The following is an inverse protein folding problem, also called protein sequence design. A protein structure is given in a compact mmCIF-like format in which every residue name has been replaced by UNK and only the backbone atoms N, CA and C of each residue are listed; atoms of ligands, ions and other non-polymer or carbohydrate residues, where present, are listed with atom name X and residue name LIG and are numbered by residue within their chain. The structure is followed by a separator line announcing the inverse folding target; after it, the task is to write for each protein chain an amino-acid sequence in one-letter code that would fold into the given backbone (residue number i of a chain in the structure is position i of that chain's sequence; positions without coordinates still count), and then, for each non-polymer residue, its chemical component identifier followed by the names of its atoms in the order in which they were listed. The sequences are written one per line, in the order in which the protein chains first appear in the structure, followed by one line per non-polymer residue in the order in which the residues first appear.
data_IF_749844664713
#
_entry.id   IF_749844664713
#
_cell.length_a   1.000
_cell.length_b   1.000
_cell.length_c   1.000
_cell.angle_alpha   90.00
_cell.angle_beta   90.00
_cell.angle_gamma   90.00
#
_symmetry.space_group_name_H-M   'P 1'
#
loop_
_entity.id
_entity.type
_entity.pdbx_description
1 polymer ?
#
# COMPACT_ATOMS: atom_id res chain seq x y z
N UNK A 1 19.28 12.69 0.45
CA UNK A 1 18.56 11.81 1.42
C UNK A 1 17.11 11.15 1.17
N UNK A 2 16.69 9.68 1.45
CA UNK A 2 15.57 9.26 0.88
C UNK A 2 14.45 9.46 2.16
N UNK A 3 13.45 9.81 1.60
CA UNK A 3 11.79 10.07 2.04
C UNK A 3 10.95 8.68 1.89
N UNK A 4 10.56 8.04 2.78
CA UNK A 4 9.53 6.86 2.42
C UNK A 4 8.24 7.85 2.15
N UNK A 5 8.22 7.81 1.51
CA UNK A 5 5.94 8.51 1.31
C UNK A 5 5.01 6.70 1.57
N UNK A 6 3.91 7.60 2.80
CA UNK A 6 2.93 5.98 2.63
C UNK A 6 2.58 6.33 1.36
N UNK A 7 1.49 5.37 0.80
CA UNK A 7 0.59 5.06 -0.52
C UNK A 7 -0.21 6.27 -0.34
N UNK A 8 -1.09 6.74 0.69
CA UNK A 8 -1.91 7.50 0.92
C UNK A 8 -1.59 9.08 0.28
N UNK A 9 -0.37 9.35 0.42
CA UNK A 9 0.22 10.59 0.02
C UNK A 9 0.08 10.49 -1.37
N UNK A 10 0.93 9.30 -1.99
CA UNK A 10 0.74 9.07 -3.50
C UNK A 10 -0.65 9.49 -4.03
N UNK A 11 -2.04 8.94 -3.37
CA UNK A 11 -3.39 8.85 -3.50
C UNK A 11 -3.91 10.39 -3.39
N UNK A 12 -3.23 11.38 -2.26
CA UNK A 12 -3.64 13.02 -2.57
C UNK A 12 -2.85 13.26 -3.55
N UNK A 13 -1.59 13.15 -3.73
CA UNK A 13 -0.98 13.85 -4.78
C UNK A 13 -1.59 13.52 -6.07
N UNK A 14 -2.06 12.39 -6.36
CA UNK A 14 -2.98 11.80 -7.84
C UNK A 14 -4.49 12.51 -7.78
N UNK A 15 -5.08 12.81 -6.79
CA UNK A 15 -6.15 13.31 -6.87
C UNK A 15 -6.01 15.18 -6.57
N UNK A 16 -4.96 15.61 -6.20
CA UNK A 16 -4.56 17.44 -6.59
C UNK A 16 -5.99 18.04 -5.72
N UNK A 17 -6.17 17.72 -4.74
CA UNK A 17 -6.91 18.04 -3.65
C UNK A 17 -6.28 19.17 -2.75
N UNK A 18 -5.24 18.84 -2.76
CA UNK A 18 -3.89 19.30 -1.48
C UNK A 18 -3.07 20.45 -2.76
N UNK A 19 -3.26 21.62 -3.18
CA UNK A 19 -2.07 22.11 -3.77
C UNK A 19 -0.51 22.59 -2.77
N UNK A 20 -1.50 22.81 -1.52
CA UNK A 20 0.17 22.85 -0.94
C UNK A 20 0.84 21.69 -0.34
N UNK A 21 -0.10 20.32 -0.33
CA UNK A 21 0.94 19.14 -0.42
C UNK A 21 1.77 19.01 -1.39
N UNK A 22 0.94 19.65 -2.51
CA UNK A 22 1.83 19.02 -4.03
C UNK A 22 3.04 20.30 -3.77
N UNK A 23 2.74 20.78 -3.45
CA UNK A 23 4.12 22.12 -3.39
C UNK A 23 4.81 22.24 -2.53
N UNK A 24 4.78 21.11 -1.04
CA UNK A 24 5.52 20.66 -0.37
C UNK A 24 6.27 19.64 -0.64
N UNK A 25 5.64 18.65 -1.46
CA UNK A 25 6.65 17.03 -2.07
C UNK A 25 7.43 17.82 -3.08
N UNK A 26 6.68 18.37 -4.01
CA UNK A 26 7.65 19.49 -5.03
C UNK A 26 9.20 20.06 -4.85
N UNK A 27 8.83 20.60 -3.69
CA UNK A 27 10.03 21.10 -2.73
C UNK A 27 11.22 20.63 -2.61
N UNK A 28 10.58 19.44 -1.53
CA UNK A 28 11.24 18.35 -1.18
C UNK A 28 12.36 17.62 -2.68
N UNK A 29 11.25 17.31 -3.59
CA UNK A 29 11.85 16.71 -4.66
C UNK A 29 13.16 16.55 -5.03
N UNK A 30 13.39 18.39 -5.18
CA UNK A 30 14.85 18.93 -5.53
C UNK A 30 15.72 18.42 -4.50
N UNK A 31 15.52 17.34 -3.55
CA UNK A 31 16.51 17.65 -3.00
C UNK A 31 16.42 16.04 -2.00
N UNK A 32 15.37 15.64 -2.35
CA UNK A 32 15.29 14.07 -1.46
C UNK A 32 14.53 12.96 -2.72
N UNK A 33 14.93 11.89 -2.77
CA UNK A 33 13.86 10.99 -3.24
C UNK A 33 13.12 10.45 -2.88
N UNK A 34 11.88 9.90 -3.37
CA UNK A 34 10.90 9.40 -2.78
C UNK A 34 10.53 7.97 -3.38
N UNK A 35 11.48 6.78 -2.59
CA UNK A 35 11.19 5.35 -3.37
C UNK A 35 9.99 4.55 -2.95
N UNK A 36 9.71 4.31 -3.95
CA UNK A 36 8.44 3.62 -3.73
C UNK A 36 8.80 2.03 -3.69
N UNK A 37 7.96 1.03 -3.45
CA UNK A 37 7.95 -0.60 -3.39
C UNK A 37 7.16 -1.59 -3.35
N UNK A 38 6.64 -2.73 -3.02
CA UNK A 38 5.89 -3.31 -3.35
C UNK A 38 4.47 -3.22 -3.01
N UNK A 39 4.49 -2.28 -1.39
CA UNK A 39 3.75 -2.07 -0.67
C UNK A 39 3.02 -1.07 -1.39
N UNK A 40 3.25 -0.23 -2.09
CA UNK A 40 2.42 1.07 -2.77
C UNK A 40 1.99 0.14 -4.15
N UNK A 41 1.88 -0.83 -4.76
CA UNK A 41 1.43 -1.53 -5.90
C UNK A 41 0.99 -2.63 -5.21
N UNK A 42 0.97 -3.17 -3.99
CA UNK A 42 0.11 -3.68 -3.05
C UNK A 42 -1.68 -2.99 -3.20
N UNK A 43 -0.76 -1.77 -2.81
CA UNK A 43 -2.49 -1.18 -2.06
C UNK A 43 -3.07 -0.92 -3.87
N UNK A 44 -2.36 -0.74 -4.66
CA UNK A 44 -3.48 -0.54 -6.25
C UNK A 44 -3.65 -1.68 -6.58
N UNK A 45 -3.23 -2.85 -6.26
CA UNK A 45 -3.86 -4.41 -6.64
C UNK A 45 -4.80 -4.60 -6.14
N UNK A 46 -4.89 -4.25 -4.67
CA UNK A 46 -5.79 -4.55 -3.44
C UNK A 46 -7.26 -3.56 -4.18
N UNK A 47 -6.87 -2.81 -4.19
CA UNK A 47 -8.38 -1.61 -5.03
C UNK A 47 -8.78 -2.22 -6.30
N UNK A 48 -7.98 -2.94 -7.31
CA UNK A 48 -8.02 -3.36 -8.77
C UNK A 48 -9.07 -4.58 -7.82
N UNK A 49 -8.66 -5.99 -7.18
CA UNK A 49 -9.04 -7.04 -7.01
C UNK A 49 -10.52 -6.75 -6.07
N UNK A 50 -10.53 -5.85 -5.54
CA UNK A 50 -12.33 -5.46 -4.78
C UNK A 50 -13.29 -5.63 -5.45
N UNK A 51 -14.76 -6.19 -4.83
CA UNK A 51 -15.90 -5.99 -5.69
C UNK A 51 -16.20 -4.74 -6.14
N UNK A 52 -16.11 -3.87 -6.62
CA UNK A 52 -17.03 -2.67 -7.34
C UNK A 52 -17.85 -2.73 -8.76
N UNK A 53 -18.94 -1.61 -8.60
CA UNK A 53 -19.56 -1.49 -9.75
C UNK A 53 -19.20 -0.77 -10.84
N UNK A 54 -17.98 -0.28 -10.28
CA UNK A 54 -17.05 0.37 -12.02
C UNK A 54 -16.79 -0.73 -12.89
N UNK A 55 -16.59 -0.24 -14.31
CA UNK A 55 -16.97 -1.30 -15.31
C UNK A 55 -15.06 -1.66 -15.21
N UNK A 56 -14.15 -3.12 -15.26
CA UNK A 56 -13.13 -3.34 -15.01
C UNK A 56 -12.57 -2.41 -15.89
N UNK A 57 -12.68 -2.19 -17.11
CA UNK A 57 -11.35 -1.29 -18.29
C UNK A 57 -10.81 0.09 -17.13
N UNK A 58 -12.46 0.64 -16.90
CA UNK A 58 -11.97 1.58 -16.00
C UNK A 58 -11.64 1.95 -15.17
N UNK A 59 -11.83 0.43 -13.84
CA UNK A 59 -10.58 0.65 -12.78
C UNK A 59 -9.14 0.18 -13.82
N UNK A 60 -8.87 -0.85 -14.25
CA UNK A 60 -7.71 -1.30 -15.16
C UNK A 60 -6.84 0.04 -15.47
N UNK A 61 -7.68 1.08 -16.16
CA UNK A 61 -7.34 2.74 -16.74
C UNK A 61 -6.61 3.35 -15.46
N UNK A 62 -7.46 3.46 -14.84
CA UNK A 62 -7.88 4.28 -13.16
C UNK A 62 -6.46 3.54 -12.88
N UNK A 63 -5.82 2.58 -11.80
CA UNK A 63 -4.78 1.64 -12.17
C UNK A 63 -3.62 1.91 -12.59
N UNK A 64 -3.23 2.23 -13.75
CA UNK A 64 -2.42 2.54 -14.68
C UNK A 64 -2.09 4.24 -14.20
N UNK A 65 -3.05 5.36 -13.86
CA UNK A 65 -2.86 6.16 -13.86
C UNK A 65 -2.32 6.35 -12.71
N UNK A 66 -2.57 5.73 -11.72
CA UNK A 66 -2.08 5.84 -10.35
C UNK A 66 -0.55 5.25 -10.24
N UNK A 67 -0.23 3.87 -10.75
CA UNK A 67 1.10 3.44 -11.59
C UNK A 67 1.99 4.63 -11.93
N UNK A 68 1.47 5.34 -13.12
CA UNK A 68 2.52 6.34 -13.72
C UNK A 68 2.69 7.82 -12.89
N UNK A 69 1.61 8.02 -12.08
CA UNK A 69 1.91 9.40 -10.71
C UNK A 69 2.80 8.43 -9.86
N UNK A 70 3.44 6.94 -9.52
CA UNK A 70 4.07 6.63 -8.51
C UNK A 70 5.31 6.69 -9.17
N UNK A 71 5.38 6.22 -10.74
CA UNK A 71 6.35 6.51 -11.52
C UNK A 71 7.10 7.77 -11.50
N UNK A 72 6.05 8.77 -11.86
CA UNK A 72 6.64 10.10 -11.55
C UNK A 72 7.28 10.59 -10.43
N UNK A 73 6.64 10.35 -9.60
CA UNK A 73 7.09 11.31 -7.99
C UNK A 73 8.13 10.21 -7.65
N UNK A 74 8.44 9.42 -7.47
CA UNK A 74 9.68 7.88 -7.33
C UNK A 74 11.20 8.61 -8.30
N UNK A 75 10.82 8.45 -9.02
CA UNK A 75 11.38 8.82 -10.43
C UNK A 75 12.01 7.17 -10.61
N UNK A 76 11.12 6.10 -10.57
CA UNK A 76 11.59 4.51 -10.46
C UNK A 76 12.91 4.06 -9.82
N UNK A 77 12.97 5.16 -8.65
CA UNK A 77 13.52 4.91 -7.58
C UNK A 77 12.62 3.46 -6.76
N UNK A 78 13.21 2.49 -6.62
CA UNK A 78 12.20 1.56 -5.73
C UNK A 78 13.52 1.01 -4.29
N UNK A 79 12.73 1.42 -3.48
CA UNK A 79 12.92 0.13 -2.18
C UNK A 79 12.31 -1.20 -2.28
N UNK A 80 13.37 -2.54 -2.40
CA UNK A 80 13.12 -3.82 -2.56
C UNK A 80 13.30 -4.62 -1.64
N UNK A 81 12.53 -4.97 -0.99
CA UNK A 81 12.83 -6.35 0.13
C UNK A 81 13.87 -7.33 -0.45
N UNK A 82 14.57 -7.68 0.32
CA UNK A 82 15.78 -8.96 0.14
C UNK A 82 15.62 -9.98 1.14
N UNK A 83 15.67 -11.38 0.71
CA UNK A 83 14.93 -12.32 1.73
C UNK A 83 16.18 -12.62 3.03
N UNK A 84 17.08 -11.90 2.76
CA UNK A 84 18.00 -12.12 3.78
C UNK A 84 18.90 -10.99 3.87
N UNK A 85 19.11 -9.57 4.71
CA UNK A 85 19.44 -8.67 4.46
C UNK A 85 18.63 -7.55 4.63
N UNK A 86 19.37 -5.87 4.56
CA UNK A 86 18.64 -4.88 4.62
C UNK A 86 17.76 -4.94 2.94
N UNK A 87 16.99 -4.13 2.87
CA UNK A 87 16.17 -3.53 2.00
C UNK A 87 17.73 -2.75 0.75
N UNK A 88 17.38 -3.02 -0.36
CA UNK A 88 17.99 -2.45 -1.33
C UNK A 88 17.44 -1.37 -2.33
N UNK A 89 17.86 -0.52 -2.65
CA UNK A 89 17.61 0.82 -3.65
C UNK A 89 18.02 0.38 -5.18
N UNK A 90 16.65 -0.05 -5.90
CA UNK A 90 17.07 -0.17 -7.31
C UNK A 90 16.27 0.06 -8.12
N UNK A 91 16.63 0.91 -9.14
CA UNK A 91 15.49 1.72 -10.49
C UNK A 91 14.70 0.26 -11.16
N UNK A 92 13.85 0.62 -10.93
CA UNK A 92 12.59 -0.58 -11.26
C UNK A 92 11.52 0.39 -11.87
N UNK A 93 10.80 0.15 -12.95
CA UNK A 93 9.50 0.75 -13.30
C UNK A 93 8.21 0.37 -12.27
N UNK A 94 7.58 1.35 -11.95
CA UNK A 94 6.40 1.02 -11.12
C UNK A 94 5.46 0.06 -11.78
N UNK A 95 5.33 -0.17 -13.21
CA UNK A 95 4.70 -1.25 -13.87
C UNK A 95 4.95 -2.23 -13.64
N UNK A 96 6.14 -2.45 -13.84
CA UNK A 96 7.19 -4.01 -13.40
C UNK A 96 6.84 -4.43 -12.46
N UNK A 97 6.75 -3.83 -11.36
CA UNK A 97 7.04 -4.22 -10.13
C UNK A 97 5.20 -4.76 -9.39
N UNK A 98 4.33 -3.88 -10.10
CA UNK A 98 3.07 -4.41 -10.50
C UNK A 98 2.28 -5.11 -10.76
N UNK A 99 3.06 -5.73 -11.75
CA UNK A 99 3.15 -6.74 -13.06
C UNK A 99 3.34 -8.08 -11.99
N UNK A 100 4.78 -8.18 -10.87
CA UNK A 100 5.13 -9.09 -10.19
C UNK A 100 4.56 -9.39 -8.71
N UNK A 101 3.72 -8.04 -8.26
CA UNK A 101 2.65 -8.21 -7.10
C UNK A 101 1.30 -8.93 -7.46
N UNK A 102 0.52 -8.30 -9.17
CA UNK A 102 -0.50 -9.04 -9.47
C UNK A 102 0.15 -10.78 -9.85
N UNK A 103 1.11 -11.05 -10.36
CA UNK A 103 1.72 -12.49 -10.78
C UNK A 103 1.36 -13.09 -9.02
N UNK A 104 1.73 -13.09 -7.50
CA UNK A 104 1.53 -13.32 -6.56
C UNK A 104 0.25 -13.12 -5.93
N UNK A 105 -0.67 -11.87 -6.07
CA UNK A 105 -2.05 -11.92 -5.85
C UNK A 105 -2.97 -12.76 -6.37
N UNK A 106 -2.48 -13.48 -7.53
CA UNK A 106 -3.40 -14.52 -8.16
C UNK A 106 -3.36 -16.08 -7.44
N UNK A 107 -1.75 -16.42 -6.93
CA UNK A 107 -1.25 -17.44 -6.43
C UNK A 107 -2.06 -17.58 -5.08
N UNK A 108 -2.51 -16.84 -4.40
CA UNK A 108 -2.85 -16.87 -2.99
C UNK A 108 -4.31 -16.46 -3.04
N UNK A 109 -4.67 -17.40 -3.17
CA UNK A 109 -6.64 -17.40 -2.41
C UNK A 109 -6.07 -16.46 -1.18
N UNK A 110 -5.86 -15.69 -0.90
CA UNK A 110 -5.78 -15.26 0.40
C UNK A 110 -6.97 -15.08 1.68
N UNK A 111 -6.64 -16.08 2.05
CA UNK A 111 -6.91 -16.67 3.52
C UNK A 111 -6.67 -15.26 4.47
N UNK A 112 -8.41 -14.55 4.24
CA UNK A 112 -8.89 -13.88 5.53
C UNK A 112 -8.74 -14.90 6.70
N UNK A 113 -7.58 -15.86 7.07
CA UNK A 113 -7.73 -17.03 8.40
C UNK A 113 -7.22 -16.15 9.55
N UNK A 114 -6.99 -14.55 9.35
CA UNK A 114 -6.19 -13.96 10.62
C UNK A 114 -6.46 -13.41 11.53
N UNK A 115 -8.22 -13.03 10.97
CA UNK A 115 -9.36 -12.26 11.59
C UNK A 115 -9.89 -13.08 12.96
N UNK A 116 -9.87 -14.44 12.48
CA UNK A 116 -10.49 -15.19 14.11
C UNK A 116 -9.77 -15.72 15.19
N UNK A 117 -8.50 -15.12 14.87
CA UNK A 117 -7.63 -15.38 16.19
C UNK A 117 -7.99 -14.03 17.24
N UNK A 118 -8.19 -12.66 17.34
CA UNK A 118 -8.19 -11.78 17.93
C UNK A 118 -9.83 -11.16 18.15
N UNK A 119 -11.11 -12.25 17.63
CA UNK A 119 -12.25 -12.36 18.49
C UNK A 119 -12.78 -13.23 19.09
N UNK A 120 -11.69 -14.48 19.11
CA UNK A 120 -11.74 -15.67 20.03
C UNK A 120 -11.26 -14.82 21.69
N UNK A 121 -9.93 -14.20 21.27
CA UNK A 121 -9.32 -13.89 22.11
C UNK A 121 -10.25 -12.80 23.21
N UNK A 122 -10.75 -11.43 22.75
CA UNK A 122 -11.26 -10.86 23.32
C UNK A 122 -12.45 -11.37 24.49
N UNK A 123 -13.42 -12.30 23.47
CA UNK A 123 -14.39 -13.18 24.51
C UNK A 123 -13.90 -14.28 25.35
N UNK A 124 -12.86 -14.52 25.89
CA UNK A 124 -11.91 -15.00 26.72
C UNK A 124 -11.84 -14.13 27.74
N UNK A 125 -11.09 -13.11 27.54
CA UNK A 125 -10.86 -12.12 28.49
C UNK A 125 -12.14 -11.63 28.79
N UNK A 126 -13.58 -11.10 28.85
CA UNK A 126 -14.72 -10.47 29.19
C UNK A 126 -15.51 -11.11 29.96
N UNK A 127 -15.08 -12.81 30.36
CA UNK A 127 -15.91 -13.67 31.05
C UNK A 127 -15.71 -13.71 32.59
N UNK A 128 -13.75 -13.51 33.30
CA UNK A 128 -13.17 -13.70 34.04
C UNK A 128 -13.52 -12.28 34.76
N UNK A 129 -14.46 -11.43 34.89
CA UNK A 129 -14.79 -10.30 35.62
C UNK A 129 -15.78 -10.12 36.37
N UNK A 130 -16.71 -10.95 36.54
CA UNK A 130 -17.96 -10.82 37.58
C UNK A 130 -18.07 -11.94 38.31
N UNK A 131 -17.46 -12.48 39.23
CA UNK A 131 -17.62 -13.58 40.06
C UNK A 131 -16.70 -13.07 41.04
N UNK A 132 -17.02 -11.98 41.97
CA UNK A 132 -16.66 -11.36 43.30
C UNK A 132 -17.01 -10.22 43.69
N UNK A 133 -18.61 -9.73 43.64
CA UNK A 133 -19.19 -9.30 44.69
C UNK A 133 -20.43 -9.61 44.75
N UNK A 134 -20.67 -10.55 45.82
CA UNK A 134 -21.84 -10.83 46.87
C UNK A 134 -21.10 -11.19 48.16
N UNK A 135 -21.72 -10.78 49.05
CA UNK A 135 -21.50 -10.95 50.30
C UNK A 135 -22.31 -11.73 50.62
#
# INVERSE_FOLDING_TARGET
MRIYLDYNLFAYLHEGTNPALQAKVSALSDRHEFPCSPAHMEEIASALARPSDTPPLDRLAAAFCKIDDVSRISRNVQLSPTTLGPMVTKEEQPLECFLRVMRHYRKEPVVEKNDWYTRDSVKKGSLQKTENIAR
#
